data_IF_786247016701
#
_entry.id   IF_786247016701
#
_cell.length_a   1.000
_cell.length_b   1.000
_cell.length_c   1.000
_cell.angle_alpha   90.00
_cell.angle_beta   90.00
_cell.angle_gamma   90.00
#
_symmetry.space_group_name_H-M   'P 1'
#
loop_
_entity.id
_entity.type
_entity.pdbx_description
1 polymer ?
#
# COMPACT_ATOMS: atom_id res chain seq x y z
N UNK A 1 65.29 21.01 -45.40
CA UNK A 1 65.29 20.12 -45.90
C UNK A 1 64.88 18.72 -45.90
N UNK A 2 63.51 18.57 -45.68
CA UNK A 2 63.11 17.34 -46.19
C UNK A 2 63.58 16.03 -45.48
N UNK A 3 62.66 15.58 -45.20
CA UNK A 3 61.22 14.70 -45.38
C UNK A 3 60.73 13.72 -44.18
N UNK A 4 59.47 13.50 -44.46
CA UNK A 4 58.44 13.01 -44.73
C UNK A 4 58.34 11.26 -44.67
N UNK A 5 57.93 10.86 -43.39
CA UNK A 5 57.75 9.62 -43.40
C UNK A 5 56.14 9.29 -42.82
N UNK A 6 55.06 9.04 -44.03
CA UNK A 6 53.38 8.43 -43.45
C UNK A 6 53.51 7.55 -42.70
N UNK A 7 52.43 7.47 -41.39
CA UNK A 7 52.19 6.45 -40.57
C UNK A 7 50.95 6.36 -41.12
N UNK A 8 50.05 5.17 -41.54
CA UNK A 8 49.32 5.25 -42.24
C UNK A 8 48.26 4.41 -41.31
N UNK A 9 47.75 4.85 -39.97
CA UNK A 9 46.08 4.16 -39.74
C UNK A 9 44.73 3.78 -40.27
N UNK A 10 44.52 2.53 -40.76
CA UNK A 10 43.27 2.05 -41.22
C UNK A 10 42.11 2.15 -40.66
N UNK A 11 41.94 3.49 -40.91
CA UNK A 11 40.09 3.23 -40.09
C UNK A 11 39.16 1.87 -40.95
N UNK A 12 39.04 1.19 -39.80
CA UNK A 12 38.21 0.27 -39.80
C UNK A 12 36.92 0.63 -39.86
N UNK A 13 36.34 0.46 -41.01
CA UNK A 13 34.77 0.79 -41.05
C UNK A 13 33.48 0.36 -40.35
N UNK A 14 32.96 1.29 -39.53
CA UNK A 14 31.76 0.60 -38.59
C UNK A 14 30.80 -0.29 -39.35
N UNK A 15 30.58 -1.05 -39.50
CA UNK A 15 29.33 -1.76 -40.34
C UNK A 15 28.16 -1.79 -39.74
N UNK A 16 27.44 -0.74 -40.42
CA UNK A 16 25.99 -0.59 -39.74
C UNK A 16 25.25 -1.83 -40.72
N UNK A 17 24.74 -2.59 -40.25
CA UNK A 17 23.71 -3.61 -40.76
C UNK A 17 23.86 -4.97 -40.17
N UNK A 18 23.73 -5.26 -39.23
CA UNK A 18 22.97 -6.64 -38.75
C UNK A 18 22.42 -6.53 -37.41
N UNK A 19 20.83 -6.00 -37.22
CA UNK A 19 19.81 -6.23 -36.38
C UNK A 19 19.54 -7.56 -35.88
N UNK A 20 20.43 -8.02 -35.43
CA UNK A 20 19.83 -9.73 -34.56
C UNK A 20 18.94 -9.11 -33.92
N UNK A 21 17.71 -9.61 -34.50
CA UNK A 21 16.34 -10.09 -33.62
C UNK A 21 16.56 -10.70 -32.04
N UNK A 22 16.22 -9.86 -31.35
CA UNK A 22 16.22 -10.39 -29.81
C UNK A 22 14.89 -11.29 -30.00
N UNK A 23 15.52 -13.15 -29.52
CA UNK A 23 14.47 -13.56 -29.16
C UNK A 23 14.12 -13.48 -28.00
N UNK A 24 13.02 -13.40 -27.84
CA UNK A 24 12.17 -13.09 -26.52
C UNK A 24 12.10 -13.99 -25.85
N UNK A 25 13.28 -13.87 -24.61
CA UNK A 25 12.56 -14.88 -23.56
C UNK A 25 11.60 -15.13 -22.84
N UNK A 26 11.33 -16.41 -23.28
CA UNK A 26 9.49 -16.87 -22.78
C UNK A 26 10.02 -17.13 -21.25
N UNK A 27 9.11 -16.05 -20.35
CA UNK A 27 8.46 -16.13 -19.63
C UNK A 27 7.33 -15.39 -19.15
N UNK A 28 6.29 -16.31 -19.44
CA UNK A 28 5.36 -16.79 -19.40
C UNK A 28 4.20 -16.40 -17.84
N UNK A 29 4.61 -15.93 -17.34
CA UNK A 29 3.42 -15.35 -15.93
C UNK A 29 2.16 -15.43 -16.71
N UNK A 30 1.45 -16.40 -16.75
CA UNK A 30 0.09 -16.03 -17.53
C UNK A 30 -0.27 -14.83 -16.45
N UNK A 31 -1.26 -13.67 -17.31
CA UNK A 31 -1.77 -12.97 -16.77
C UNK A 31 -3.05 -13.39 -15.68
N UNK A 32 -2.59 -13.25 -14.82
CA UNK A 32 -4.22 -13.53 -13.64
C UNK A 32 -4.23 -12.09 -13.35
N UNK A 33 -5.18 -11.68 -13.90
CA UNK A 33 -5.62 -10.13 -14.08
C UNK A 33 -6.52 -9.96 -13.11
N UNK A 34 -6.07 -9.21 -12.20
CA UNK A 34 -6.35 -8.06 -11.56
C UNK A 34 -6.26 -6.78 -12.21
N UNK A 35 -7.40 -6.34 -12.69
CA UNK A 35 -7.12 -4.99 -13.22
C UNK A 35 -6.13 -4.10 -13.66
N UNK A 36 -5.49 -3.54 -14.16
CA UNK A 36 -4.18 -2.73 -14.01
C UNK A 36 -4.19 -1.60 -12.32
N UNK A 37 -3.25 -1.97 -11.57
CA UNK A 37 -3.32 -1.28 -9.85
C UNK A 37 -3.45 -1.58 -8.95
N UNK A 38 -3.95 -2.67 -8.88
CA UNK A 38 -4.73 -2.89 -7.39
C UNK A 38 -4.04 -3.93 -6.30
N UNK A 39 -2.45 -3.95 -6.96
CA UNK A 39 -1.82 -4.82 -5.94
C UNK A 39 -0.69 -3.81 -5.24
N UNK A 40 -0.84 -4.52 -3.77
CA UNK A 40 0.38 -3.08 -3.00
C UNK A 40 1.33 -2.80 -3.17
N UNK A 41 2.52 -4.02 -3.69
CA UNK A 41 3.58 -3.31 -4.71
C UNK A 41 3.11 -3.51 -6.02
N UNK A 42 4.22 -2.59 -6.99
CA UNK A 42 4.43 -2.64 -8.29
C UNK A 42 4.50 -4.32 -8.49
N UNK A 43 4.11 -4.35 -9.73
CA UNK A 43 4.58 -5.84 -10.11
C UNK A 43 6.40 -6.45 -9.96
N UNK A 44 6.42 -7.17 -9.23
CA UNK A 44 7.88 -7.92 -8.85
C UNK A 44 7.93 -9.16 -9.21
N UNK A 45 9.00 -9.61 -9.23
CA UNK A 45 9.80 -11.39 -9.61
C UNK A 45 9.73 -11.72 -7.74
N UNK A 46 9.94 -11.23 -7.24
CA UNK A 46 10.62 -11.64 -5.81
C UNK A 46 9.84 -12.63 -4.89
N UNK A 47 10.23 -13.55 -4.93
CA UNK A 47 9.88 -15.37 -4.32
C UNK A 47 10.27 -15.31 -2.85
N UNK A 48 9.35 -15.83 -1.85
CA UNK A 48 9.85 -15.34 -0.44
C UNK A 48 9.05 -17.11 0.23
N UNK A 49 9.86 -18.09 0.10
CA UNK A 49 9.75 -19.20 -0.01
C UNK A 49 9.17 -19.47 1.75
N UNK A 50 8.79 -20.43 1.94
CA UNK A 50 8.49 -20.93 3.44
C UNK A 50 10.15 -21.19 4.07
N UNK A 51 10.43 -20.71 5.26
CA UNK A 51 11.77 -21.18 5.87
C UNK A 51 11.29 -21.44 6.88
N UNK A 52 12.29 -22.35 7.82
CA UNK A 52 12.13 -23.09 9.34
C UNK A 52 12.66 -22.09 10.53
N UNK A 53 12.93 -20.66 9.71
CA UNK A 53 13.53 -19.38 10.70
C UNK A 53 13.30 -18.36 9.96
N UNK A 54 12.22 -17.32 10.31
CA UNK A 54 11.60 -15.92 10.06
C UNK A 54 11.20 -15.01 10.76
N UNK A 55 11.00 -13.86 10.75
CA UNK A 55 10.33 -13.18 12.13
C UNK A 55 8.98 -13.28 12.26
N UNK A 56 8.13 -13.77 11.11
CA UNK A 56 6.91 -14.17 11.57
C UNK A 56 6.43 -15.50 11.11
N UNK A 57 5.80 -16.68 11.49
CA UNK A 57 5.55 -17.90 11.60
C UNK A 57 3.86 -17.38 10.69
N UNK A 58 3.21 -19.12 10.33
CA UNK A 58 1.27 -19.08 9.91
C UNK A 58 0.83 -18.80 11.26
N UNK A 59 1.16 -19.11 11.96
CA UNK A 59 0.02 -18.39 13.34
C UNK A 59 -0.14 -16.97 13.22
N UNK A 60 1.27 -16.20 13.90
CA UNK A 60 1.25 -15.23 13.15
C UNK A 60 0.58 -14.23 11.98
N UNK A 61 0.76 -14.79 10.93
CA UNK A 61 -0.33 -14.09 9.71
C UNK A 61 -1.40 -14.38 9.55
N UNK A 62 -1.73 -15.56 10.00
CA UNK A 62 -3.15 -15.79 10.22
C UNK A 62 -3.84 -14.89 11.66
N UNK A 63 -3.55 -15.00 12.59
CA UNK A 63 -3.88 -13.99 13.29
C UNK A 63 -3.89 -12.46 13.07
N UNK A 64 -3.32 -11.88 12.35
CA UNK A 64 -3.26 -10.53 12.16
C UNK A 64 -4.75 -10.93 10.81
N UNK A 65 -5.08 -11.83 9.72
CA UNK A 65 -5.95 -11.43 8.73
C UNK A 65 -6.86 -11.78 9.72
N UNK A 66 -6.89 -12.50 10.79
CA UNK A 66 -8.26 -12.60 11.42
C UNK A 66 -8.78 -11.78 12.74
N UNK A 67 -8.20 -10.57 12.96
CA UNK A 67 -7.95 -9.61 13.81
C UNK A 67 -8.95 -8.16 12.93
N UNK A 68 -7.87 -8.32 11.32
CA UNK A 68 -8.37 -7.18 10.71
C UNK A 68 -9.97 -8.13 10.18
N UNK A 69 -10.19 -8.44 10.15
CA UNK A 69 -11.56 -9.26 9.42
C UNK A 69 -12.54 -8.91 10.73
N UNK A 70 -12.25 -9.41 11.87
CA UNK A 70 -13.22 -9.01 13.30
C UNK A 70 -13.73 -7.61 13.29
N UNK A 71 -12.84 -6.81 12.94
CA UNK A 71 -13.05 -5.37 12.83
C UNK A 71 -13.04 -5.13 11.71
N UNK A 72 -13.22 -5.52 10.91
CA UNK A 72 -13.63 -4.87 9.34
C UNK A 72 -14.84 -5.31 8.79
N UNK A 73 -14.84 -6.57 8.94
CA UNK A 73 -16.42 -7.36 8.15
C UNK A 73 -17.26 -6.93 8.65
N UNK A 74 -17.68 -6.07 9.60
CA UNK A 74 -19.10 -5.30 10.17
C UNK A 74 -19.34 -4.33 9.70
N UNK A 75 -17.48 -3.75 9.49
CA UNK A 75 -18.03 -2.01 8.99
C UNK A 75 -18.00 -2.25 7.47
N UNK A 76 -17.63 -3.51 6.40
CA UNK A 76 -18.35 -3.50 5.23
C UNK A 76 -19.73 -3.50 5.02
N UNK A 77 -20.43 -4.72 5.50
CA UNK A 77 -21.62 -5.19 6.12
C UNK A 77 -22.37 -3.48 5.72
N UNK A 78 -22.06 -2.73 7.01
CA UNK A 78 -22.81 -1.10 7.58
C UNK A 78 -22.66 -0.29 6.06
N UNK A 79 -21.67 -0.58 5.40
CA UNK A 79 -21.69 0.70 4.47
C UNK A 79 -21.88 -0.29 2.78
N UNK A 80 -22.79 -0.89 2.98
CA UNK A 80 -23.82 -1.81 2.74
C UNK A 80 -22.87 -2.70 1.32
N UNK A 81 -21.93 -2.68 1.89
CA UNK A 81 -20.91 -4.14 1.39
C UNK A 81 -21.01 -5.58 1.53
N UNK A 82 -21.88 -6.61 0.77
CA UNK A 82 -22.28 -7.68 2.16
C UNK A 82 -21.08 -8.45 2.86
N UNK A 83 -19.99 -8.43 2.32
CA UNK A 83 -18.78 -8.91 3.12
C UNK A 83 -17.56 -8.85 2.30
N UNK A 84 -16.78 -8.64 3.66
CA UNK A 84 -14.99 -8.80 3.08
C UNK A 84 -14.74 -10.29 3.36
N UNK A 85 -13.86 -10.81 2.11
CA UNK A 85 -13.25 -11.85 2.10
C UNK A 85 -11.71 -11.45 2.64
N UNK A 86 -10.72 -11.62 3.59
CA UNK A 86 -9.21 -11.72 3.70
C UNK A 86 -9.04 -13.51 3.54
N UNK A 87 -8.15 -13.92 2.22
CA UNK A 87 -7.70 -14.79 1.83
C UNK A 87 -6.20 -15.08 2.91
N UNK A 88 -5.62 -16.02 3.32
CA UNK A 88 -4.56 -15.80 3.55
C UNK A 88 -3.70 -17.12 2.98
N UNK A 89 -2.84 -16.51 2.09
CA UNK A 89 -2.33 -17.40 1.02
C UNK A 89 -0.71 -17.73 1.65
N UNK A 90 -0.52 -18.18 2.54
CA UNK A 90 0.63 -18.67 3.49
C UNK A 90 1.75 -19.30 2.70
N UNK A 91 0.99 -20.66 2.20
CA UNK A 91 2.22 -21.16 1.40
C UNK A 91 2.59 -20.68 -0.08
N UNK A 92 1.67 -19.38 -0.30
CA UNK A 92 2.49 -18.53 -1.80
C UNK A 92 3.35 -17.74 -1.59
N UNK A 93 4.50 -17.92 -2.30
CA UNK A 93 5.78 -17.18 -1.66
C UNK A 93 6.13 -15.86 -2.40
N UNK A 94 4.63 -15.48 -3.05
CA UNK A 94 4.45 -13.89 -4.17
C UNK A 94 4.83 -12.66 -2.67
N UNK A 95 5.66 -11.73 -3.12
CA UNK A 95 5.80 -10.90 -2.33
C UNK A 95 4.86 -9.36 -2.83
N UNK A 96 3.56 -9.49 -2.44
CA UNK A 96 2.33 -8.55 -2.80
C UNK A 96 1.51 -8.88 -1.34
N UNK A 97 0.09 -7.91 -2.11
CA UNK A 97 -1.22 -8.19 -1.60
C UNK A 97 -2.33 -7.53 -2.68
N UNK A 98 -3.42 -7.94 -2.87
CA UNK A 98 -4.32 -7.95 -3.70
C UNK A 98 -5.41 -7.79 -2.96
N UNK A 99 -6.41 -6.52 -3.73
CA UNK A 99 -7.42 -5.79 -3.34
C UNK A 99 -8.16 -6.13 -4.86
N UNK A 100 -9.71 -6.92 -4.12
CA UNK A 100 -10.79 -7.19 -6.00
C UNK A 100 -11.95 -7.00 -5.52
N UNK A 101 -12.99 -7.33 -6.31
CA UNK A 101 -14.18 -7.38 -5.91
C UNK A 101 -14.46 -8.71 -6.67
N UNK A 102 -15.07 -9.60 -6.07
CA UNK A 102 -15.57 -11.26 -6.42
C UNK A 102 -17.01 -10.73 -6.74
N UNK A 103 -18.04 -11.31 -7.81
CA UNK A 103 -19.66 -11.25 -8.23
C UNK A 103 -19.62 -10.03 -8.55
N UNK A 104 -18.80 -9.32 -9.06
CA UNK A 104 -18.58 -7.94 -10.05
C UNK A 104 -19.38 -8.30 -11.34
N UNK A 105 -20.90 -7.99 -11.53
CA UNK A 105 -21.38 -8.24 -12.72
C UNK A 105 -20.77 -8.00 -13.96
N UNK A 106 -20.32 -7.41 -14.10
CA UNK A 106 -19.01 -6.54 -15.11
C UNK A 106 -17.94 -7.93 -15.54
N UNK A 107 -17.62 -8.28 -14.72
CA UNK A 107 -16.28 -9.46 -14.38
C UNK A 107 -16.37 -10.71 -14.76
N UNK A 108 -17.92 -11.15 -14.42
CA UNK A 108 -18.48 -12.64 -14.74
C UNK A 108 -17.81 -13.14 -15.99
N UNK A 109 -17.27 -14.03 -16.06
CA UNK A 109 -17.32 -15.11 -16.89
C UNK A 109 -16.19 -14.37 -18.26
N UNK A 110 -15.61 -13.08 -17.83
CA UNK A 110 -14.29 -12.87 -18.49
C UNK A 110 -12.94 -14.08 -18.09
N UNK A 111 -12.09 -13.97 -19.11
CA UNK A 111 -10.86 -14.26 -18.29
C UNK A 111 -10.08 -13.93 -17.14
N UNK A 112 -10.80 -12.36 -16.94
CA UNK A 112 -10.18 -11.54 -15.78
C UNK A 112 -11.10 -11.98 -14.54
N UNK A 113 -11.76 -12.94 -14.64
CA UNK A 113 -12.53 -13.58 -13.36
C UNK A 113 -11.66 -14.18 -12.52
N UNK A 114 -11.09 -13.62 -11.11
CA UNK A 114 -10.54 -14.70 -10.25
C UNK A 114 -11.44 -15.59 -10.32
N UNK A 115 -10.39 -16.95 -10.15
CA UNK A 115 -10.83 -18.07 -10.36
C UNK A 115 -11.45 -18.55 -8.34
N UNK A 116 -11.03 -17.86 -7.50
CA UNK A 116 -11.42 -17.46 -6.37
C UNK A 116 -12.64 -17.12 -5.80
N UNK A 117 -13.18 -16.40 -6.96
CA UNK A 117 -14.54 -15.93 -6.97
C UNK A 117 -15.27 -16.88 -7.37
N UNK A 118 -15.26 -18.29 -8.65
CA UNK A 118 -16.08 -18.75 -9.51
C UNK A 118 -17.02 -19.70 -8.03
N UNK A 119 -16.30 -19.33 -6.73
CA UNK A 119 -17.48 -20.32 -5.82
C UNK A 119 -17.73 -19.58 -4.62
N UNK A 120 -17.51 -18.30 -4.78
CA UNK A 120 -17.85 -16.92 -3.73
C UNK A 120 -19.27 -16.93 -3.80
N UNK A 121 -20.04 -17.18 -2.95
CA UNK A 121 -21.46 -16.72 -2.70
C UNK A 121 -21.62 -15.91 -0.60
N UNK A 122 -22.64 -15.30 -1.77
CA UNK A 122 -22.83 -14.74 -0.49
C UNK A 122 -24.19 -15.16 0.73
N UNK A 123 -24.36 -16.12 0.29
CA UNK A 123 -25.41 -16.70 0.59
C UNK A 123 -26.11 -17.76 -0.17
N UNK A 124 -26.85 -18.77 0.02
CA UNK A 124 -27.02 -19.91 -0.81
C UNK A 124 -28.11 -19.64 -2.12
N UNK A 125 -27.37 -19.71 -3.52
CA UNK A 125 -27.41 -19.04 -4.49
C UNK A 125 -27.83 -17.66 -4.69
N UNK A 126 -27.10 -16.90 -3.73
CA UNK A 126 -26.75 -15.40 -4.12
C UNK A 126 -25.65 -14.73 -4.05
N UNK A 127 -25.62 -14.24 -5.79
CA UNK A 127 -24.16 -13.68 -5.75
C UNK A 127 -23.99 -11.91 -5.88
N UNK A 128 -23.92 -11.72 -4.60
CA UNK A 128 -23.50 -10.23 -4.11
C UNK A 128 -22.34 -10.00 -4.52
N UNK A 129 -21.87 -8.90 -4.98
CA UNK A 129 -20.40 -7.74 -4.71
C UNK A 129 -19.35 -8.52 -3.28
N UNK A 130 -18.47 -9.18 -3.49
CA UNK A 130 -18.20 -9.42 -2.09
C UNK A 130 -16.42 -8.51 -2.00
N UNK A 131 -16.30 -7.94 -1.32
CA UNK A 131 -14.75 -7.30 -1.36
C UNK A 131 -13.35 -8.20 -0.98
N UNK A 132 -12.69 -8.44 -1.70
CA UNK A 132 -11.60 -9.12 -1.28
C UNK A 132 -10.25 -8.38 -1.26
N UNK A 133 -9.58 -9.44 0.09
CA UNK A 133 -7.61 -8.87 0.02
C UNK A 133 -7.41 -10.42 -0.39
N UNK A 134 -6.66 -10.26 -1.26
CA UNK A 134 -5.59 -11.82 -0.40
C UNK A 134 -3.93 -11.10 0.03
N UNK A 135 -3.92 -11.67 0.85
CA UNK A 135 -2.59 -11.49 1.94
C UNK A 135 -1.71 -12.72 1.47
N UNK A 136 -0.40 -12.24 0.59
CA UNK A 136 0.88 -13.19 0.11
C UNK A 136 1.87 -13.67 1.35
N UNK A 137 2.09 -15.05 1.11
CA UNK A 137 3.03 -15.52 2.55
C UNK A 137 4.13 -15.02 2.44
N UNK A 138 4.96 -14.87 1.48
CA UNK A 138 6.42 -14.65 0.80
C UNK A 138 6.46 -13.06 1.09
N UNK A 139 5.33 -11.97 1.31
CA UNK A 139 5.07 -10.77 1.58
C UNK A 139 5.26 -10.66 3.59
N UNK A 140 4.70 -11.92 3.92
CA UNK A 140 5.08 -11.68 5.13
C UNK A 140 6.44 -12.16 5.84
N UNK A 141 7.11 -13.39 5.27
CA UNK A 141 8.28 -13.61 5.14
C UNK A 141 9.53 -12.57 4.90
N UNK A 142 9.09 -11.59 4.25
CA UNK A 142 9.84 -10.41 3.80
C UNK A 142 11.16 -10.31 5.17
N UNK A 143 12.20 -9.93 4.64
CA UNK A 143 13.00 -9.58 6.00
C UNK A 143 12.78 -8.26 6.70
N UNK A 144 12.52 -7.41 6.14
CA UNK A 144 11.83 -6.36 6.96
C UNK A 144 10.23 -6.12 7.26
N UNK A 145 9.67 -6.99 7.02
CA UNK A 145 8.43 -6.75 7.26
C UNK A 145 8.27 -7.49 8.67
N UNK A 146 7.17 -6.97 9.73
CA UNK A 146 7.01 -7.34 10.70
C UNK A 146 5.04 -7.32 11.11
N UNK A 147 4.88 -7.34 12.13
CA UNK A 147 3.14 -7.92 12.22
C UNK A 147 2.33 -6.89 12.30
N UNK A 148 3.07 -5.37 12.69
CA UNK A 148 2.72 -4.41 12.77
C UNK A 148 2.49 -3.57 10.90
N UNK A 149 3.35 -4.25 10.17
CA UNK A 149 3.90 -4.17 8.68
C UNK A 149 2.12 -5.09 8.09
N UNK A 150 2.87 -5.89 8.41
CA UNK A 150 1.56 -6.47 7.87
C UNK A 150 -0.12 -6.39 8.33
N UNK A 151 -0.26 -5.83 9.18
CA UNK A 151 -1.32 -4.98 9.46
C UNK A 151 -1.82 -3.74 8.99
N UNK A 152 -0.68 -3.19 8.37
CA UNK A 152 -0.40 -1.88 7.33
C UNK A 152 -1.31 -2.37 6.26
N UNK A 153 -0.36 -3.31 5.85
CA UNK A 153 -0.95 -4.09 4.49
C UNK A 153 -1.64 -4.45 4.40
N UNK A 154 -2.91 -5.25 5.19
CA UNK A 154 -4.01 -5.69 4.92
C UNK A 154 -5.39 -3.60 4.67
N UNK A 155 -4.63 -2.84 6.11
CA UNK A 155 -5.16 -1.92 5.73
C UNK A 155 -5.28 -1.20 4.78
N UNK A 156 -4.06 -0.92 3.92
CA UNK A 156 -4.25 -0.55 2.62
C UNK A 156 -4.82 -1.15 1.16
N UNK A 157 -5.06 -2.43 1.44
CA UNK A 157 -5.43 -3.29 0.56
C UNK A 157 -7.18 -3.09 0.97
N UNK A 158 -7.68 -2.90 2.41
CA UNK A 158 -9.24 -2.29 2.96
C UNK A 158 -8.94 -1.27 1.53
N UNK A 159 -8.65 -0.34 2.31
CA UNK A 159 -8.26 1.03 1.32
C UNK A 159 -8.81 1.16 0.01
N UNK A 160 -8.15 0.38 -0.40
CA UNK A 160 -8.91 0.78 -1.69
C UNK A 160 -10.49 0.00 -2.22
N UNK A 161 -10.86 -0.47 -0.84
CA UNK A 161 -12.29 -0.76 -1.32
C UNK A 161 -13.25 0.52 -0.66
N UNK A 162 -12.29 1.09 0.64
CA UNK A 162 -13.37 2.25 1.76
C UNK A 162 -12.93 3.51 1.91
N UNK A 163 -11.55 3.67 1.14
CA UNK A 163 -10.77 5.04 1.40
C UNK A 163 -11.57 6.51 0.35
N UNK A 164 -12.54 5.92 -0.09
CA UNK A 164 -13.25 6.82 -0.87
C UNK A 164 -12.02 7.61 -1.94
N UNK A 165 -12.09 9.59 -1.89
CA UNK A 165 -11.83 9.92 -3.35
C UNK A 165 -10.11 10.24 -2.62
N UNK A 166 -9.13 10.32 -3.52
CA UNK A 166 -9.23 10.33 -4.64
C UNK A 166 -9.22 8.77 -5.13
N UNK A 167 -9.81 8.06 -6.37
CA UNK A 167 -9.85 7.08 -6.83
C UNK A 167 -9.33 7.30 -8.24
N UNK A 168 -8.83 5.27 -8.75
CA UNK A 168 -8.50 5.49 -10.04
C UNK A 168 -9.75 6.13 -10.84
N UNK A 169 -9.00 6.30 -11.86
CA UNK A 169 -9.90 6.55 -13.54
C UNK A 169 -9.89 5.62 -14.03
N UNK A 170 -10.93 5.03 -14.93
CA UNK A 170 -11.53 4.26 -16.31
C UNK A 170 -11.94 3.03 -15.07
N UNK A 171 -11.54 1.77 -15.76
CA UNK A 171 -11.58 0.33 -15.65
C UNK A 171 -11.66 0.07 -13.76
N UNK A 172 -11.21 1.06 -12.96
CA UNK A 172 -10.41 0.96 -11.87
C UNK A 172 -11.36 1.57 -11.08
N UNK A 173 -12.42 2.16 -11.20
CA UNK A 173 -13.38 3.31 -10.27
C UNK A 173 -13.97 3.18 -8.93
N UNK A 174 -14.07 1.82 -8.97
CA UNK A 174 -14.02 1.37 -7.75
C UNK A 174 -13.40 1.73 -6.88
N UNK A 175 -11.55 1.59 -7.05
CA UNK A 175 -10.67 1.65 -5.68
C UNK A 175 -10.22 3.22 -5.27
N UNK A 176 -9.60 3.21 -4.70
CA UNK A 176 -8.75 4.51 -4.18
C UNK A 176 -7.83 4.30 -4.56
N UNK A 177 -7.05 5.31 -5.26
CA UNK A 177 -5.79 5.36 -5.56
C UNK A 177 -5.14 5.21 -4.50
N UNK A 178 -3.41 4.34 -4.92
CA UNK A 178 -2.33 4.18 -3.45
C UNK A 178 -2.12 4.96 -2.92
N UNK A 179 -1.66 5.84 -2.90
CA UNK A 179 -1.35 7.13 -1.91
C UNK A 179 -2.77 7.30 -1.30
N UNK A 180 -3.84 7.40 -1.68
CA UNK A 180 -5.41 7.59 -0.41
C UNK A 180 -5.78 6.42 0.18
N UNK A 181 -5.10 5.02 -0.32
CA UNK A 181 -5.20 3.90 0.40
C UNK A 181 -3.96 3.85 1.45
N UNK A 182 -3.20 4.08 1.33
CA UNK A 182 -2.08 4.37 2.20
C UNK A 182 -2.43 5.60 3.36
N UNK A 183 -3.15 6.20 2.99
CA UNK A 183 -3.26 7.37 3.94
C UNK A 183 -4.11 7.01 4.80
N UNK A 184 -5.30 6.52 4.31
CA UNK A 184 -6.73 5.88 5.13
C UNK A 184 -6.46 4.51 5.92
N UNK A 185 -4.76 3.89 5.23
CA UNK A 185 -4.27 2.11 6.20
C UNK A 185 -3.89 3.11 7.77
N UNK A 186 -3.16 4.30 7.99
CA UNK A 186 -2.92 4.89 9.14
C UNK A 186 -4.11 5.86 9.65
N UNK A 187 -4.88 6.53 9.08
CA UNK A 187 -5.42 7.73 9.42
C UNK A 187 -6.84 6.90 10.18
N UNK A 188 -7.46 5.83 9.52
CA UNK A 188 -8.50 5.22 9.59
C UNK A 188 -8.53 3.76 10.64
N UNK A 189 -7.40 3.07 9.27
CA UNK A 189 -7.93 1.12 9.40
C UNK A 189 -6.88 1.06 10.63
N UNK A 190 -5.58 1.72 10.43
CA UNK A 190 -4.69 1.24 11.96
C UNK A 190 -4.84 1.11 13.07
N UNK A 191 -5.67 2.29 13.27
CA UNK A 191 -6.39 2.94 14.45
C UNK A 191 -7.45 1.64 15.14
N UNK A 192 -8.37 1.23 14.27
CA UNK A 192 -9.27 0.87 14.94
C UNK A 192 -8.98 -0.77 15.46
N UNK A 193 -7.97 -1.31 14.14
CA UNK A 193 -7.28 -2.86 14.36
C UNK A 193 -6.70 -2.76 15.79
N UNK A 194 -5.58 -1.45 15.98
CA UNK A 194 -4.15 -1.46 16.73
C UNK A 194 -5.20 -1.43 18.15
N UNK A 195 -6.58 -0.37 18.56
CA UNK A 195 -7.52 -0.32 19.37
C UNK A 195 -8.01 -1.52 19.93
N UNK A 196 -8.26 -2.41 18.69
CA UNK A 196 -8.71 -4.05 19.20
C UNK A 196 -7.76 -4.49 19.31
N UNK A 197 -6.38 -4.80 19.08
CA UNK A 197 -5.62 -5.38 19.44
C UNK A 197 -5.12 -5.27 21.07
N UNK A 198 -4.83 -3.55 21.47
CA UNK A 198 -4.82 -3.24 22.80
C UNK A 198 -3.20 -2.78 22.75
N UNK A 199 -2.90 -2.35 24.21
CA UNK A 199 -1.57 -2.45 24.63
C UNK A 199 -0.38 -1.42 23.92
N UNK A 200 -1.49 -0.83 22.75
CA UNK A 200 -0.21 0.50 22.01
C UNK A 200 0.28 1.17 23.03
N UNK A 201 0.28 2.20 23.93
CA UNK A 201 0.94 2.87 24.89
C UNK A 201 2.17 2.08 25.38
N UNK A 202 1.93 0.64 25.84
CA UNK A 202 3.41 -0.29 26.45
C UNK A 202 4.09 -0.69 24.83
N UNK A 203 3.57 -0.94 23.89
CA UNK A 203 3.94 -1.35 22.84
C UNK A 203 4.95 0.13 22.26
N UNK A 204 4.76 1.11 22.60
CA UNK A 204 5.63 2.59 21.86
C UNK A 204 6.16 2.65 23.28
N UNK A 205 6.64 2.11 23.93
CA UNK A 205 7.94 2.26 25.76
C UNK A 205 8.52 1.36 24.93
N UNK A 206 8.36 -0.18 24.25
CA UNK A 206 9.54 -1.06 24.20
C UNK A 206 9.61 -0.94 22.80
N UNK A 207 9.11 -0.64 21.52
CA UNK A 207 9.23 -0.58 20.36
C UNK A 207 10.44 0.57 20.33
N UNK A 208 11.65 0.71 19.17
CA UNK A 208 12.17 1.65 18.85
C UNK A 208 11.53 2.80 17.87
N UNK A 209 10.89 3.35 18.69
CA UNK A 209 10.38 4.74 18.39
C UNK A 209 11.49 5.59 18.04
N UNK A 210 11.29 6.18 16.85
CA UNK A 210 12.69 7.22 16.79
C UNK A 210 11.83 8.41 17.69
N UNK A 211 13.16 9.25 17.48
CA UNK A 211 12.13 11.03 18.33
C UNK A 211 11.37 11.44 17.48
N UNK A 212 11.61 11.49 15.85
CA UNK A 212 10.47 12.25 15.01
C UNK A 212 9.51 12.05 15.02
N UNK A 213 8.76 10.14 15.34
CA UNK A 213 7.41 9.71 15.22
C UNK A 213 7.28 10.17 16.69
N UNK A 214 8.04 9.71 17.87
CA UNK A 214 7.79 10.37 19.20
C UNK A 214 6.88 11.49 19.28
N UNK A 215 7.50 12.62 19.27
CA UNK A 215 7.09 14.06 18.94
C UNK A 215 6.24 14.31 18.03
N UNK A 216 6.00 13.61 17.10
CA UNK A 216 4.76 13.57 15.93
C UNK A 216 3.62 13.48 16.60
N UNK A 217 3.67 12.16 17.31
CA UNK A 217 2.43 11.41 17.96
C UNK A 217 1.96 12.03 18.79
N UNK A 218 3.01 12.49 19.82
CA UNK A 218 2.41 13.10 21.30
C UNK A 218 2.22 14.62 20.53
N UNK A 219 2.53 14.93 19.73
CA UNK A 219 2.33 16.74 19.59
C UNK A 219 0.68 16.67 18.82
N UNK A 220 0.30 15.59 18.09
CA UNK A 220 -1.04 15.00 17.49
C UNK A 220 -1.73 14.54 19.17
N UNK A 221 -1.59 13.57 19.94
CA UNK A 221 -2.38 13.10 20.43
C UNK A 221 -2.17 13.05 22.26
N UNK A 222 -1.17 13.81 23.05
CA UNK A 222 -0.55 13.61 23.94
C UNK A 222 -0.24 12.78 24.38
N UNK A 223 0.75 13.00 25.69
CA UNK A 223 2.07 11.75 26.15
C UNK A 223 1.25 11.10 26.26
N UNK A 224 1.87 9.86 26.45
CA UNK A 224 1.46 8.26 27.11
C UNK A 224 0.07 8.06 26.66
N UNK A 225 -0.60 8.56 25.80
CA UNK A 225 -2.12 8.15 25.40
C UNK A 225 -2.31 7.12 24.57
N UNK A 226 -3.30 6.50 24.68
CA UNK A 226 -3.60 5.09 23.53
C UNK A 226 -3.61 5.90 22.24
N UNK A 227 -4.05 6.76 21.69
CA UNK A 227 -3.88 7.25 20.79
C UNK A 227 -2.86 7.73 19.68
N UNK A 228 -2.02 8.18 21.38
CA UNK A 228 -0.27 8.31 20.63
C UNK A 228 0.18 7.32 20.72
N UNK A 229 -0.11 6.27 21.16
CA UNK A 229 0.73 4.67 21.14
C UNK A 229 0.11 3.97 19.86
N UNK A 230 -1.24 3.99 19.22
CA UNK A 230 -1.73 4.06 17.83
C UNK A 230 -0.71 4.50 16.99
N UNK A 231 -0.44 6.10 16.91
CA UNK A 231 0.07 6.95 16.18
C UNK A 231 1.57 6.20 16.04
N UNK A 232 2.17 5.93 16.80
CA UNK A 232 3.41 5.42 16.70
C UNK A 232 3.68 4.53 16.00
N UNK A 233 2.91 3.65 16.74
CA UNK A 233 2.56 2.05 16.24
C UNK A 233 2.33 1.86 14.35
N UNK A 234 1.69 2.68 14.12
CA UNK A 234 1.12 2.79 12.44
C UNK A 234 1.94 3.32 11.48
N UNK A 235 2.84 4.26 12.13
CA UNK A 235 4.26 4.65 11.32
C UNK A 235 5.56 3.85 11.12
N UNK A 236 5.68 2.92 12.45
CA UNK A 236 6.53 2.15 12.21
C UNK A 236 6.57 1.06 11.42
N UNK A 237 4.70 0.25 11.47
CA UNK A 237 4.36 -0.09 10.62
C UNK A 237 4.55 0.66 9.03
N UNK A 238 4.18 1.65 8.59
CA UNK A 238 4.62 2.73 7.66
C UNK A 238 6.04 2.57 6.97
N UNK A 239 6.95 2.60 7.67
CA UNK A 239 8.62 2.51 7.75
C UNK A 239 8.96 0.95 7.41
N UNK A 240 8.01 0.02 7.43
CA UNK A 240 8.54 -1.69 7.36
C UNK A 240 8.15 -1.49 6.10
N UNK A 241 6.90 -1.02 5.70
CA UNK A 241 6.21 -1.32 4.19
C UNK A 241 6.92 -0.64 3.46
N UNK A 242 7.50 1.05 3.28
CA UNK A 242 8.05 1.82 3.04
C UNK A 242 10.05 1.44 2.51
N UNK A 243 10.18 0.61 3.30
CA UNK A 243 11.79 -0.07 3.12
C UNK A 243 11.73 -1.01 2.45
N UNK A 244 10.43 -1.55 3.02
CA UNK A 244 10.31 -3.15 1.83
C UNK A 244 10.17 -2.73 0.45
N UNK A 245 9.38 -1.64 0.31
CA UNK A 245 9.60 -1.27 -1.15
C UNK A 245 10.68 -1.10 -1.53
N UNK A 246 11.47 -0.28 -0.57
CA UNK A 246 12.74 0.48 -1.13
C UNK A 246 13.77 -0.91 -1.21
N UNK A 247 13.33 -1.85 -0.68
CA UNK A 247 14.30 -2.58 -1.06
C UNK A 247 14.22 -3.56 -2.63
N UNK A 248 12.96 -3.60 -3.08
CA UNK A 248 12.53 -4.11 -4.63
C UNK A 248 13.54 -3.02 -5.64
N UNK A 249 13.93 -2.03 -4.99
CA UNK A 249 15.13 -0.49 -5.88
C UNK A 249 16.58 -0.64 -4.95
N UNK A 250 17.04 -1.74 -4.25
CA UNK A 250 17.88 -1.84 -3.52
C UNK A 250 18.32 -0.57 -2.64
N UNK A 251 17.40 0.06 -2.53
CA UNK A 251 17.96 1.13 -1.07
C UNK A 251 16.61 1.45 -0.07
N UNK A 252 17.02 -0.04 0.87
CA UNK A 252 16.12 0.52 1.93
C UNK A 252 16.22 0.83 3.00
N UNK A 253 17.29 1.32 2.69
CA UNK A 253 17.86 2.52 4.00
C UNK A 253 18.29 3.47 3.89
N UNK A 254 17.71 4.43 2.88
CA UNK A 254 17.81 5.74 2.30
C UNK A 254 15.81 5.96 2.79
N UNK A 255 14.97 5.15 3.14
CA UNK A 255 14.14 5.33 3.45
C UNK A 255 14.09 5.59 5.44
N UNK A 256 13.74 6.34 6.06
CA UNK A 256 14.00 7.12 6.69
C UNK A 256 12.92 8.13 7.56
N UNK A 257 12.34 8.49 8.60
CA UNK A 257 11.75 9.58 9.06
C UNK A 257 12.30 10.82 9.28
N UNK A 258 13.58 11.10 9.33
CA UNK A 258 14.30 12.53 9.20
C UNK A 258 13.68 13.17 7.28
N UNK A 259 13.99 12.31 6.75
CA UNK A 259 13.44 12.50 5.14
C UNK A 259 12.62 12.85 4.80
N UNK A 260 12.23 13.39 3.34
CA UNK A 260 10.77 14.03 3.73
C UNK A 260 10.52 14.12 1.94
N UNK A 261 9.69 13.46 1.27
CA UNK A 261 9.64 14.13 -0.37
C UNK A 261 9.33 14.87 -0.37
N UNK A 262 10.23 15.51 -1.37
CA UNK A 262 9.90 17.08 -1.55
C UNK A 262 9.11 17.65 -3.06
N UNK A 263 8.91 16.35 -3.72
CA UNK A 263 8.03 15.94 -5.26
C UNK A 263 6.89 16.56 -5.34
N UNK A 264 6.57 17.63 -6.33
CA UNK A 264 4.98 18.12 -6.26
C UNK A 264 4.75 17.51 -7.42
N UNK A 265 3.47 16.84 -7.03
CA UNK A 265 2.86 16.73 -8.57
C UNK A 265 1.61 17.73 -8.64
N UNK A 266 1.53 17.75 -10.59
CA UNK A 266 1.14 18.22 -11.20
C UNK A 266 -0.33 17.54 -11.25
N UNK A 267 -0.65 16.36 -11.41
CA UNK A 267 -2.03 15.86 -10.74
C UNK A 267 -1.66 14.49 -9.94
N UNK A 268 -2.63 14.04 -9.26
CA UNK A 268 -2.89 13.43 -8.50
C UNK A 268 -2.52 12.04 -8.97
N UNK A 269 -1.02 11.17 -8.35
CA UNK A 269 -0.55 10.25 -9.30
C UNK A 269 -1.33 8.72 -8.69
N UNK A 270 -1.72 7.93 -9.38
CA UNK A 270 -3.31 6.91 -9.28
C UNK A 270 -1.98 5.73 -8.65
N UNK A 271 -0.95 5.95 -9.78
CA UNK A 271 -0.01 4.16 -9.31
C UNK A 271 0.92 4.25 -7.75
N UNK A 272 1.72 3.58 -7.81
CA UNK A 272 2.55 3.08 -6.56
C UNK A 272 3.34 4.62 -6.25
N UNK A 273 3.67 5.25 -5.39
CA UNK A 273 4.07 6.48 -4.83
C UNK A 273 5.80 6.02 -4.82
N UNK A 274 6.82 6.65 -4.90
CA UNK A 274 7.98 6.29 -4.12
C UNK A 274 7.97 5.90 -2.82
N UNK A 275 9.33 5.34 -2.09
CA UNK A 275 8.78 4.83 -1.00
C UNK A 275 8.52 5.44 -0.09
N UNK A 276 10.06 6.75 -0.04
CA UNK A 276 9.83 7.74 0.72
C UNK A 276 8.38 7.95 0.67
N UNK A 277 7.72 8.45 -0.24
CA UNK A 277 7.05 9.57 -0.44
C UNK A 277 5.18 8.47 0.13
N UNK A 278 5.53 7.38 0.31
CA UNK A 278 4.60 6.30 0.90
C UNK A 278 4.79 6.31 2.52
N UNK A 279 6.25 6.47 3.23
CA UNK A 279 6.43 6.46 4.46
C UNK A 279 6.47 8.36 4.96
N UNK A 280 5.79 9.06 4.02
CA UNK A 280 5.87 10.40 4.11
C UNK A 280 4.30 10.49 4.71
N UNK A 281 3.13 9.38 3.61
CA UNK A 281 2.04 9.38 3.63
C UNK A 281 1.15 8.68 4.71
N UNK A 282 2.25 8.08 5.05
CA UNK A 282 1.70 6.99 6.24
C UNK A 282 1.64 7.76 7.41
N UNK A 283 3.09 8.25 7.78
CA UNK A 283 3.06 9.39 8.97
C UNK A 283 1.89 10.52 8.66
N UNK A 284 1.34 11.11 7.39
CA UNK A 284 0.78 12.29 7.38
C UNK A 284 -1.20 11.35 8.28
N UNK A 285 -0.81 10.01 7.76
CA UNK A 285 -2.35 9.59 8.22
C UNK A 285 -2.26 9.56 9.62
N UNK A 286 -1.49 8.91 10.02
CA UNK A 286 -0.87 8.70 11.21
C UNK A 286 -0.94 9.56 12.61
N UNK A 287 -0.88 11.11 11.93
CA UNK A 287 -1.08 12.05 12.70
C UNK A 287 -1.96 13.04 12.58
N UNK A 288 -2.43 12.28 11.10
CA UNK A 288 -4.11 13.46 11.22
C UNK A 288 -4.92 13.10 12.55
N UNK A 289 -5.79 14.35 13.10
CA UNK A 289 -6.20 14.24 13.99
C UNK A 289 -7.98 14.00 13.65
N UNK A 290 -8.66 13.95 12.35
CA UNK A 290 -9.74 13.74 12.42
C UNK A 290 -9.79 12.36 12.59
N UNK A 291 -11.52 12.03 13.63
CA UNK A 291 -11.32 10.63 14.31
C UNK A 291 -11.40 9.65 13.32
N UNK A 292 -11.56 8.01 13.54
CA UNK A 292 -11.56 7.55 12.93
C UNK A 292 -13.06 6.56 12.31
N UNK A 293 -13.97 7.59 13.76
CA UNK A 293 -15.35 7.93 12.74
C UNK A 293 -16.29 8.34 11.86
N UNK A 294 -14.79 9.34 11.63
CA UNK A 294 -15.82 9.95 10.50
C UNK A 294 -14.89 9.80 9.41
N UNK A 295 -15.48 9.06 8.20
CA UNK A 295 -15.42 8.60 6.83
C UNK A 295 -14.94 9.44 5.98
N UNK A 296 -14.07 8.54 4.86
CA UNK A 296 -13.60 9.43 4.10
C UNK A 296 -14.84 9.39 2.94
N UNK A 297 -15.41 10.37 2.18
CA UNK A 297 -16.01 10.87 1.62
C UNK A 297 -16.21 10.08 -0.28
N UNK A 298 -16.96 9.70 -1.14
CA UNK A 298 -16.91 9.72 -2.01
C UNK A 298 -17.30 10.07 -3.18
N UNK A 299 -16.79 11.37 -2.79
CA UNK A 299 -16.54 12.72 -4.08
C UNK A 299 -16.08 13.76 -3.35
N UNK A 300 -15.99 14.05 -2.07
CA UNK A 300 -14.88 15.16 -1.58
C UNK A 300 -13.70 14.61 -1.03
N UNK A 301 -12.71 15.15 -1.35
CA UNK A 301 -11.51 14.16 -0.86
C UNK A 301 -11.03 15.21 0.14
N UNK A 302 -11.93 16.34 0.61
CA UNK A 302 -11.82 16.76 2.24
C UNK A 302 -12.41 16.42 3.33
N UNK A 303 -13.73 15.85 3.02
CA UNK A 303 -14.18 15.30 4.11
C UNK A 303 -13.68 14.00 4.71
N UNK A 304 -13.37 13.10 5.48
CA UNK A 304 -12.48 12.67 6.65
C UNK A 304 -11.20 12.71 6.57
N UNK A 305 -10.46 13.91 5.80
CA UNK A 305 -9.03 14.28 5.89
C UNK A 305 -8.77 14.88 6.76
N UNK A 306 -7.88 15.40 6.81
CA UNK A 306 -6.74 16.07 7.75
C UNK A 306 -6.79 17.11 6.12
N UNK A 307 -6.96 18.85 6.02
CA UNK A 307 -6.20 19.69 4.93
C UNK A 307 -6.83 20.97 5.75
N UNK A 308 -6.73 21.92 4.68
CA UNK A 308 -6.51 23.78 5.06
C UNK A 308 -8.10 23.81 5.45
N UNK A 309 -7.98 24.41 6.51
CA UNK A 309 -9.22 25.56 6.88
C UNK A 309 -9.90 24.27 7.96
N UNK A 310 -9.04 23.34 8.31
CA UNK A 310 -9.68 22.40 9.44
C UNK A 310 -8.90 22.79 10.76
N UNK A 311 -9.20 22.57 11.88
CA UNK A 311 -8.29 22.99 13.41
C UNK A 311 -6.82 21.85 13.53
N UNK A 312 -6.94 21.53 12.71
CA UNK A 312 -5.68 20.23 12.43
C UNK A 312 -4.94 20.85 11.32
N UNK A 313 -3.63 21.45 11.54
CA UNK A 313 -2.65 22.07 10.71
C UNK A 313 -1.79 20.94 10.08
N UNK A 314 -1.73 19.77 10.87
CA UNK A 314 -1.24 19.06 10.62
C UNK A 314 -1.73 17.33 9.99
N UNK A 315 -0.68 16.86 9.23
CA UNK A 315 -1.27 15.49 8.92
C UNK A 315 -1.61 15.54 7.41
N UNK A 316 -1.80 16.38 6.52
CA UNK A 316 -1.87 16.70 4.93
C UNK A 316 -1.81 15.50 4.22
N UNK A 317 -1.96 14.98 3.35
CA UNK A 317 -1.98 14.19 2.52
C UNK A 317 -0.95 14.20 1.52
N UNK A 318 0.11 14.20 1.36
CA UNK A 318 1.72 14.63 0.83
C UNK A 318 1.61 15.07 -0.75
N UNK A 319 2.36 15.89 -0.85
CA UNK A 319 1.95 16.63 -2.64
C UNK A 319 3.06 15.79 -3.62
N UNK A 320 3.84 14.62 -3.06
CA UNK A 320 4.56 14.06 -3.68
C UNK A 320 3.51 12.71 -4.95
N UNK A 321 2.75 12.84 -4.22
CA UNK A 321 1.55 12.05 -5.01
C UNK A 321 -0.26 12.59 -5.03
N UNK A 322 -0.27 13.66 -4.21
CA UNK A 322 -1.42 14.26 -4.19
C UNK A 322 -1.58 15.70 -4.58
N UNK A 323 -2.36 15.90 -5.55
CA UNK A 323 -2.99 17.33 -5.69
C UNK A 323 -4.47 17.73 -5.35
N UNK A 324 -4.59 18.35 -3.92
CA UNK A 324 -5.70 19.22 -3.33
C UNK A 324 -6.03 19.35 -4.67
N UNK A 325 -7.48 19.44 -4.90
CA UNK A 325 -8.63 20.30 -5.67
C UNK A 325 -7.97 22.25 -5.32
N UNK A 326 -8.74 22.70 -5.87
CA UNK A 326 -8.53 24.17 -5.71
C UNK A 326 -9.54 24.79 -5.07
N UNK A 327 -9.26 25.71 -4.29
CA UNK A 327 -10.29 26.09 -3.00
C UNK A 327 -11.54 26.51 -3.54
N UNK A 328 -13.09 25.85 -3.36
CA UNK A 328 -13.82 26.49 -3.78
C UNK A 328 -13.54 28.00 -3.31
N UNK A 329 -14.23 28.62 -4.49
CA UNK A 329 -14.05 30.32 -4.10
C UNK A 329 -12.81 30.94 -4.30
N UNK A 330 -11.41 30.84 -4.75
CA UNK A 330 -10.40 31.71 -5.42
C UNK A 330 -11.15 32.28 -6.53
#
# INVERSE_FOLDING_TARGET
MKSILLGLVLLVGVNINSAKTVETPELLAAPHVHGPGCGFFPANKLRIPIRPTGQMNELQFKRVLQVVAQVYDPIFRQNGRPKLALFPRWTDDTVNAYAFICNEAKLIGTPNYPPECARMQTSPGIYSPISVVSMFGGLARHPLMTIEGLVLVACHEIGHHLAGYPRYRGNSEWAAVEGQSDYFATSKCARKVFKAIGSNAVWAQRAPVTFEVRNSCVNAFGVNSEASGICMRSAMAGLALARTLGSLKGDPKGINFPNVDKSIVGTTFEGHPAAQCRLDTYVAGATCRVPDTEDFNAADPRKGSCGPGKVESNGYRPRCWYRPPTAIGS
#
